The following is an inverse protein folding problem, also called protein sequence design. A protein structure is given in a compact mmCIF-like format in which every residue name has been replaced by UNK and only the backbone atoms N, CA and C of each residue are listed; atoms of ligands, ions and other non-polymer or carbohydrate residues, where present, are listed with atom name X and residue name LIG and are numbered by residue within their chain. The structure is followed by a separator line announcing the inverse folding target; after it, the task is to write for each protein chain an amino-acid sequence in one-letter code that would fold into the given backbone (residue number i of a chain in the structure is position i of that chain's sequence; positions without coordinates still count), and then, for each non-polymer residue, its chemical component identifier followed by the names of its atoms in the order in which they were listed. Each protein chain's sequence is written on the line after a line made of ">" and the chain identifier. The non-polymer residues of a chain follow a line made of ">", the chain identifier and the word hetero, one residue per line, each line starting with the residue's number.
data_IF_008459531331
#
_entry.id   IF_008459531331
#
_cell.length_a   1.000
_cell.length_b   1.000
_cell.length_c   1.000
_cell.angle_alpha   90.00
_cell.angle_beta   90.00
_cell.angle_gamma   90.00
#
_symmetry.space_group_name_H-M   'P 1'
#
loop_
_entity.id
_entity.type
_entity.pdbx_description
1 polymer ?
#
# COMPACT_ATOMS: atom_id res chain seq x y z
N UNK A 1 -13.85 8.37 -19.86
CA UNK A 1 -13.70 7.43 -18.58
C UNK A 1 -15.05 7.31 -17.61
N UNK A 2 -15.42 6.64 -17.36
CA UNK A 2 -17.06 6.70 -16.51
C UNK A 2 -16.23 7.20 -15.36
N UNK A 3 -17.33 7.62 -14.32
CA UNK A 3 -17.58 8.43 -13.23
C UNK A 3 -17.42 6.89 -12.31
N UNK A 4 -16.39 7.03 -11.18
CA UNK A 4 -16.51 5.78 -10.26
C UNK A 4 -16.13 4.80 -10.75
N UNK A 5 -15.49 4.34 -11.30
CA UNK A 5 -14.52 3.53 -12.03
C UNK A 5 -13.08 3.30 -12.24
N UNK A 6 -12.51 2.10 -11.76
CA UNK A 6 -10.74 2.10 -11.88
C UNK A 6 -10.24 2.81 -13.37
N UNK A 7 -9.26 3.59 -13.32
CA UNK A 7 -8.67 4.53 -14.57
C UNK A 7 -8.39 3.77 -15.26
N UNK A 8 -7.43 2.28 -14.53
CA UNK A 8 -6.96 1.21 -15.48
C UNK A 8 -7.09 0.32 -16.03
N UNK A 9 -8.11 -0.32 -15.74
CA UNK A 9 -9.08 -1.30 -15.64
C UNK A 9 -10.55 -0.97 -15.81
N UNK A 10 -11.28 0.31 -16.01
CA UNK A 10 -12.52 0.19 -15.99
C UNK A 10 -13.44 -0.05 -14.89
N UNK A 11 -12.87 -1.09 -14.10
CA UNK A 11 -14.03 -2.00 -13.20
C UNK A 11 -14.76 -0.77 -11.91
N UNK A 12 -15.31 -1.24 -11.62
CA UNK A 12 -16.27 -0.62 -10.38
C UNK A 12 -16.23 -1.09 -8.89
N UNK A 13 -15.26 -2.60 -9.08
CA UNK A 13 -14.80 -3.14 -8.17
C UNK A 13 -13.51 -2.34 -6.57
N UNK A 14 -13.76 -1.52 -6.19
CA UNK A 14 -12.62 -0.26 -5.34
C UNK A 14 -13.18 -0.77 -4.56
N UNK A 15 -11.93 -1.18 -3.40
CA UNK A 15 -12.16 -0.92 -2.08
C UNK A 15 -11.39 0.16 -1.23
N UNK A 16 -12.20 0.59 -0.61
CA UNK A 16 -11.79 1.86 0.45
C UNK A 16 -10.72 1.68 1.31
N UNK A 17 -9.02 1.36 1.26
CA UNK A 17 -8.56 1.35 1.87
C UNK A 17 -8.49 2.18 3.90
N UNK A 18 -7.74 3.24 3.49
CA UNK A 18 -7.86 4.19 4.84
C UNK A 18 -8.41 5.84 3.87
N UNK A 19 -8.51 6.39 4.39
CA UNK A 19 -8.81 8.38 3.91
C UNK A 19 -9.37 8.40 2.62
N UNK A 20 -8.68 8.88 1.49
CA UNK A 20 -8.48 8.76 0.30
C UNK A 20 -8.59 7.67 -0.66
N UNK A 21 -7.49 6.88 -0.01
CA UNK A 21 -6.95 5.58 -0.49
C UNK A 21 -8.04 4.51 -0.85
N UNK A 22 -7.59 4.08 -2.14
CA UNK A 22 -8.55 3.03 -2.62
C UNK A 22 -7.69 2.41 -3.31
N UNK A 23 -8.45 0.47 -3.33
CA UNK A 23 -7.84 -0.34 -4.04
C UNK A 23 -8.67 -0.57 -5.04
N UNK A 24 -8.13 -1.26 -6.13
CA UNK A 24 -9.03 -1.73 -7.69
C UNK A 24 -9.05 -3.46 -7.13
N UNK A 25 -10.07 -3.96 -6.80
CA UNK A 25 -9.85 -5.51 -6.50
C UNK A 25 -9.33 -6.54 -8.07
N UNK A 26 -10.01 -5.52 -8.97
CA UNK A 26 -10.35 -6.49 -10.58
C UNK A 26 -8.51 -6.47 -10.79
N UNK A 27 -7.98 -5.37 -10.47
CA UNK A 27 -6.73 -4.86 -11.05
C UNK A 27 -5.66 -4.66 -10.23
N UNK A 28 -5.59 -4.87 -8.73
CA UNK A 28 -5.04 -4.18 -7.85
C UNK A 28 -4.38 -3.25 -8.02
N UNK A 29 -4.29 -1.92 -8.65
CA UNK A 29 -4.14 -0.85 -8.70
C UNK A 29 -4.16 0.30 -7.73
N UNK A 30 -3.27 0.78 -7.40
CA UNK A 30 -3.68 1.85 -5.97
C UNK A 30 -4.10 2.98 -6.39
N UNK A 31 -5.16 4.00 -5.85
CA UNK A 31 -6.11 4.75 -6.19
C UNK A 31 -6.46 5.69 -5.14
N UNK A 32 -5.93 7.08 -6.01
CA UNK A 32 -6.80 8.31 -4.63
C UNK A 32 -8.00 8.79 -5.32
N UNK A 33 -8.66 9.39 -4.10
CA UNK A 33 -9.81 10.14 -4.67
C UNK A 33 -9.37 11.27 -4.16
N UNK A 34 -9.93 12.12 -5.73
CA UNK A 34 -9.62 13.98 -5.80
C UNK A 34 -9.94 14.73 -5.07
N UNK A 35 -11.33 14.29 -4.31
CA UNK A 35 -12.35 14.98 -3.52
C UNK A 35 -12.43 14.73 -2.24
N UNK A 36 -11.37 14.94 -1.10
CA UNK A 36 -12.03 14.58 -0.01
C UNK A 36 -12.79 15.91 0.81
N UNK A 37 -12.85 16.69 -0.02
CA UNK A 37 -13.66 18.47 0.48
C UNK A 37 -14.77 18.08 0.54
N UNK A 38 -15.45 17.26 -0.43
CA UNK A 38 -16.88 16.67 -0.82
C UNK A 38 -17.24 15.95 0.18
N UNK A 39 -16.45 15.50 1.27
CA UNK A 39 -16.88 15.11 3.04
C UNK A 39 -16.93 16.69 3.58
N UNK A 40 -16.29 17.18 3.46
CA UNK A 40 -15.89 18.29 4.22
C UNK A 40 -17.43 19.13 4.27
N UNK A 41 -17.86 19.46 2.75
CA UNK A 41 -19.11 19.77 2.41
C UNK A 41 -20.48 19.40 2.93
N UNK A 42 -20.14 18.14 2.35
CA UNK A 42 -21.34 17.12 3.30
C UNK A 42 -21.49 17.13 5.29
N UNK A 43 -20.77 17.13 5.34
CA UNK A 43 -20.32 17.67 7.23
C UNK A 43 -20.43 18.91 7.52
N UNK A 44 -19.83 19.99 6.86
CA UNK A 44 -19.39 21.62 7.06
C UNK A 44 -20.98 22.04 6.99
N UNK A 45 -21.17 21.63 5.56
CA UNK A 45 -21.86 22.47 5.12
C UNK A 45 -23.37 22.95 5.93
N UNK A 46 -23.89 21.68 6.00
CA UNK A 46 -25.10 21.91 7.69
C UNK A 46 -24.54 22.63 8.48
N UNK A 47 -24.10 22.44 9.67
CA UNK A 47 -22.79 23.48 10.30
C UNK A 47 -22.99 24.49 9.89
N UNK A 48 -22.39 24.85 9.17
CA UNK A 48 -22.15 26.33 8.99
C UNK A 48 -23.39 26.85 7.82
N UNK A 49 -24.22 26.23 7.34
CA UNK A 49 -25.13 26.85 6.62
C UNK A 49 -26.56 28.01 7.52
N UNK A 50 -26.30 27.62 8.10
CA UNK A 50 -27.24 28.88 9.39
C UNK A 50 -27.02 30.20 10.14
N UNK A 51 -25.84 29.79 10.29
CA UNK A 51 -24.74 31.14 10.45
C UNK A 51 -24.45 31.75 8.56
N UNK A 52 -24.11 31.10 7.36
CA UNK A 52 -23.92 31.66 6.45
C UNK A 52 -25.32 32.36 5.83
N UNK A 53 -26.39 31.98 6.55
CA UNK A 53 -27.48 32.52 6.10
C UNK A 53 -28.20 33.71 6.82
N UNK A 54 -27.48 33.77 7.95
CA UNK A 54 -28.06 35.16 8.83
C UNK A 54 -27.03 36.32 8.43
N UNK A 55 -26.23 35.74 7.38
CA UNK A 55 -25.01 37.39 6.85
C UNK A 55 -25.52 37.69 5.62
N UNK A 56 -26.53 37.32 5.11
CA UNK A 56 -27.27 37.47 3.90
C UNK A 56 -28.50 38.56 4.42
N UNK A 57 -29.33 39.44 3.65
CA UNK A 57 -30.18 40.47 3.91
C UNK A 57 -31.11 38.96 3.13
N UNK A 58 -32.35 39.48 3.81
CA UNK A 58 -33.30 38.59 3.48
C UNK A 58 -33.79 38.16 2.06
N UNK A 59 -33.86 39.38 1.26
CA UNK A 59 -34.24 38.89 -0.76
C UNK A 59 -33.34 37.85 -1.08
N UNK A 60 -31.84 37.62 -0.33
CA UNK A 60 -31.09 36.83 -0.94
C UNK A 60 -30.70 35.63 -0.19
N UNK A 61 -31.53 35.68 1.18
CA UNK A 61 -30.77 34.60 2.54
C UNK A 61 -30.75 33.20 1.88
N UNK A 62 -31.99 33.23 0.74
CA UNK A 62 -31.89 31.73 0.40
C UNK A 62 -31.68 31.68 -0.86
N UNK A 63 -30.96 32.86 -2.07
CA UNK A 63 -30.70 32.44 -3.25
C UNK A 63 -29.34 32.13 -3.13
N UNK A 64 -28.18 32.86 -2.49
CA UNK A 64 -27.13 32.95 -2.47
C UNK A 64 -26.54 31.09 -1.91
N UNK A 65 -26.84 30.80 -0.83
CA UNK A 65 -26.55 29.23 -0.08
C UNK A 65 -27.10 28.62 -1.17
N UNK A 66 -28.17 28.58 -2.11
CA UNK A 66 -28.77 27.95 -2.95
C UNK A 66 -27.97 27.36 -4.31
N UNK A 67 -27.86 28.88 -4.50
CA UNK A 67 -26.23 28.91 -5.75
C UNK A 67 -25.07 28.36 -5.46
N UNK A 68 -24.69 28.29 -4.48
CA UNK A 68 -23.10 28.03 -3.51
C UNK A 68 -23.46 26.15 -3.45
N UNK A 69 -24.79 25.76 -2.97
CA UNK A 69 -24.92 24.19 -2.83
C UNK A 69 -25.38 23.57 -4.62
N UNK A 70 -25.61 23.96 -5.50
CA UNK A 70 -25.72 23.96 -6.61
C UNK A 70 -24.74 23.59 -7.38
N UNK A 71 -23.77 24.87 -7.36
CA UNK A 71 -22.02 24.92 -8.34
C UNK A 71 -21.16 23.93 -7.11
N UNK A 72 -21.28 23.54 -6.02
CA UNK A 72 -20.66 22.20 -5.03
C UNK A 72 -20.61 20.95 -5.97
N UNK A 73 -22.29 20.72 -5.66
CA UNK A 73 -23.04 19.66 -6.51
C UNK A 73 -22.22 19.73 -7.65
N UNK A 74 -22.41 20.18 -8.59
CA UNK A 74 -21.89 20.21 -10.23
C UNK A 74 -20.87 19.71 -9.88
N UNK A 75 -20.23 20.47 -9.06
CA UNK A 75 -18.18 20.45 -8.87
C UNK A 75 -17.99 19.18 -8.47
N UNK A 76 -19.12 18.27 -7.56
CA UNK A 76 -18.63 17.15 -7.02
C UNK A 76 -18.96 15.91 -8.33
N UNK A 77 -19.95 15.90 -9.17
CA UNK A 77 -20.72 15.58 -10.21
C UNK A 77 -19.23 15.37 -11.06
N UNK A 78 -19.20 16.64 -11.27
CA UNK A 78 -18.29 16.85 -12.66
C UNK A 78 -16.61 16.67 -12.34
N UNK A 79 -16.32 16.59 -11.06
CA UNK A 79 -14.63 15.89 -10.50
C UNK A 79 -14.70 14.77 -9.98
N UNK A 80 -16.03 14.24 -9.58
CA UNK A 80 -15.12 12.79 -8.78
C UNK A 80 -14.98 12.19 -9.34
N UNK A 81 -13.56 11.83 -9.32
CA UNK A 81 -12.60 10.49 -10.06
C UNK A 81 -11.41 10.09 -9.66
N UNK A 82 -11.83 9.21 -10.09
CA UNK A 82 -10.41 8.20 -9.25
C UNK A 82 -8.73 8.28 -10.10
N UNK A 83 -7.78 8.92 -9.32
CA UNK A 83 -6.65 8.53 -10.08
C UNK A 83 -6.10 7.28 -9.59
N UNK A 84 -4.69 7.52 -10.19
CA UNK A 84 -3.58 6.17 -9.73
C UNK A 84 -2.80 7.00 -8.86
N UNK A 85 -2.91 6.63 -7.84
CA UNK A 85 -1.73 7.15 -6.56
C UNK A 85 -0.56 6.71 -6.88
N UNK A 86 -0.05 7.63 -7.50
CA UNK A 86 1.31 7.17 -8.03
C UNK A 86 2.85 7.33 -6.88
N UNK A 87 2.00 8.12 -5.52
CA UNK A 87 3.09 8.16 -4.33
C UNK A 87 2.97 6.63 -4.08
N UNK A 88 1.66 5.84 -3.97
CA UNK A 88 1.59 4.64 -3.20
C UNK A 88 1.84 3.64 -4.15
N UNK A 89 1.79 4.16 -5.23
CA UNK A 89 3.08 3.05 -6.65
C UNK A 89 4.12 2.76 -6.81
N UNK A 90 4.79 4.05 -6.02
CA UNK A 90 6.48 4.28 -6.50
C UNK A 90 6.82 3.71 -4.71
N UNK A 91 6.14 3.82 -3.90
CA UNK A 91 6.41 2.81 -2.73
C UNK A 91 6.37 1.38 -2.50
N UNK A 92 5.21 0.83 -3.29
CA UNK A 92 5.21 -0.64 -3.63
C UNK A 92 6.17 -0.74 -4.51
N UNK A 93 6.66 -0.33 -5.40
CA UNK A 93 7.81 -0.96 -6.43
C UNK A 93 9.40 -0.64 -6.38
N UNK A 94 8.88 0.39 -4.73
CA UNK A 94 10.50 -0.12 -4.32
C UNK A 94 10.39 -1.13 -3.18
N UNK A 95 9.48 -0.88 -2.44
CA UNK A 95 9.11 -2.32 -1.64
C UNK A 95 9.87 -3.59 -2.31
N UNK A 96 8.71 -3.86 -3.23
CA UNK A 96 8.98 -5.34 -4.63
C UNK A 96 10.88 -5.02 -4.86
N UNK A 97 10.72 -3.85 -5.16
CA UNK A 97 12.40 -4.00 -5.79
C UNK A 97 13.16 -4.54 -4.52
N UNK A 98 13.32 -3.88 -2.83
CA UNK A 98 14.01 -4.56 -1.98
C UNK A 98 13.14 -5.48 -1.98
N UNK A 99 12.90 -6.24 -1.87
CA UNK A 99 12.46 -7.74 -1.40
C UNK A 99 13.11 -8.46 -2.54
N UNK A 100 12.33 -8.19 -3.99
CA UNK A 100 13.40 -9.12 -5.02
C UNK A 100 14.68 -9.03 -5.15
N UNK A 101 15.45 -8.02 -4.16
CA UNK A 101 16.95 -7.76 -4.42
C UNK A 101 17.55 -8.60 -3.16
N UNK A 102 16.55 -8.85 -2.17
CA UNK A 102 16.90 -9.63 -0.78
C UNK A 102 16.91 -11.21 -1.13
N UNK A 103 15.75 -11.56 -1.71
CA UNK A 103 15.60 -12.84 -2.07
C UNK A 103 16.62 -13.09 -3.39
N UNK A 104 17.21 -12.44 -4.19
CA UNK A 104 18.25 -12.77 -5.04
C UNK A 104 19.51 -13.43 -4.61
N UNK A 105 20.11 -12.31 -3.61
CA UNK A 105 21.09 -12.18 -2.72
C UNK A 105 21.21 -13.46 -1.50
N UNK A 106 19.97 -14.11 -1.17
CA UNK A 106 19.51 -15.44 -0.14
C UNK A 106 20.29 -16.47 -1.28
N UNK A 107 19.18 -16.27 -2.47
CA UNK A 107 19.20 -17.61 -2.96
C UNK A 107 21.00 -17.27 -3.59
N UNK A 108 21.71 -16.88 -3.94
CA UNK A 108 23.13 -16.58 -4.05
C UNK A 108 23.99 -16.78 -3.47
N UNK A 109 23.44 -17.18 -2.09
CA UNK A 109 24.06 -17.38 -0.47
C UNK A 109 25.30 -16.20 -0.42
N UNK A 110 24.84 -15.15 -1.14
CA UNK A 110 25.21 -14.10 -0.56
C UNK A 110 24.90 -13.06 0.88
N UNK A 111 23.79 -13.64 1.61
CA UNK A 111 22.99 -13.27 2.36
C UNK A 111 22.49 -14.54 3.24
N UNK A 112 22.69 -14.50 4.76
CA UNK A 112 22.34 -15.53 5.84
C UNK A 112 21.14 -15.56 6.16
N UNK A 113 20.52 -16.76 6.75
CA UNK A 113 19.58 -17.14 6.67
C UNK A 113 18.56 -16.21 7.92
N UNK A 114 19.14 -15.52 8.73
CA UNK A 114 18.83 -14.93 10.08
C UNK A 114 18.81 -13.49 9.28
N UNK A 115 19.84 -12.52 8.39
CA UNK A 115 19.73 -11.89 7.99
C UNK A 115 18.22 -11.61 6.91
N UNK A 116 18.09 -12.05 6.28
CA UNK A 116 17.16 -12.46 5.39
C UNK A 116 15.85 -12.80 6.26
N UNK A 117 15.35 -13.48 7.23
CA UNK A 117 14.90 -13.49 8.22
C UNK A 117 14.08 -12.03 8.70
N UNK A 118 15.10 -11.22 8.87
CA UNK A 118 15.01 -10.53 9.85
C UNK A 118 14.58 -8.85 8.94
N UNK A 119 15.44 -8.96 7.49
CA UNK A 119 15.39 -8.06 6.21
C UNK A 119 13.79 -8.20 5.26
N UNK A 120 13.40 -9.11 5.27
CA UNK A 120 12.27 -9.52 4.37
C UNK A 120 11.38 -9.41 5.53
N UNK A 121 9.76 -8.37 5.12
CA UNK A 121 8.85 -8.12 6.20
C UNK A 121 8.01 -8.91 6.30
N UNK A 122 7.87 -10.05 5.09
CA UNK A 122 7.16 -11.69 5.33
C UNK A 122 7.45 -12.65 6.38
N UNK A 123 9.06 -12.23 6.29
CA UNK A 123 9.55 -13.41 7.18
C UNK A 123 9.28 -12.56 8.57
N UNK A 124 9.98 -11.75 8.93
CA UNK A 124 10.43 -10.84 10.00
C UNK A 124 8.84 -10.94 10.74
N UNK A 125 7.93 -11.03 10.15
CA UNK A 125 6.23 -11.02 10.66
C UNK A 125 5.98 -12.15 11.71
N UNK A 126 6.30 -13.23 10.55
CA UNK A 126 5.91 -14.31 10.77
C UNK A 126 7.15 -15.12 11.61
N UNK A 127 8.46 -14.93 11.03
CA UNK A 127 9.74 -15.84 12.65
C UNK A 127 9.99 -15.25 13.17
N UNK A 128 10.15 -13.80 12.62
CA UNK A 128 11.52 -12.60 13.08
C UNK A 128 11.08 -12.77 14.91
N UNK A 129 9.59 -13.00 15.21
CA UNK A 129 9.17 -12.24 16.39
C UNK A 129 9.13 -14.25 17.63
N UNK A 130 9.59 -15.07 16.45
CA UNK A 130 9.05 -16.18 17.67
C UNK A 130 10.77 -16.19 18.52
N UNK A 131 10.26 -17.12 19.70
CA UNK A 131 11.36 -17.03 20.60
C UNK A 131 12.66 -17.96 20.37
N UNK A 132 12.38 -18.88 19.62
CA UNK A 132 13.63 -19.84 19.04
C UNK A 132 14.26 -18.93 18.01
N UNK A 133 13.59 -18.18 17.25
CA UNK A 133 14.71 -17.44 16.15
C UNK A 133 15.60 -16.05 16.82
N UNK A 134 14.83 -15.57 17.92
CA UNK A 134 15.43 -14.02 19.03
C UNK A 134 16.45 -14.85 19.81
N UNK A 135 16.27 -16.20 19.96
CA UNK A 135 17.59 -17.11 20.74
C UNK A 135 18.95 -16.87 19.66
N UNK A 136 18.50 -17.25 18.11
CA UNK A 136 19.68 -17.54 17.27
C UNK A 136 20.14 -16.29 16.86
N UNK A 137 19.35 -15.56 16.85
CA UNK A 137 19.66 -13.98 16.61
C UNK A 137 20.07 -13.45 17.82
N UNK A 138 19.72 -13.35 18.47
CA UNK A 138 20.89 -12.93 20.45
C UNK A 138 21.96 -13.43 20.05
N UNK A 139 21.91 -15.19 20.00
CA UNK A 139 23.28 -15.88 19.75
C UNK A 139 24.59 -15.46 18.13
N UNK A 140 23.76 -14.81 17.33
CA UNK A 140 24.62 -14.29 16.07
C UNK A 140 25.28 -13.31 16.30
N UNK A 141 24.11 -12.35 16.83
CA UNK A 141 24.78 -11.25 17.12
C UNK A 141 25.41 -10.46 18.05
N UNK A 142 25.77 -12.13 19.26
CA UNK A 142 26.24 -11.54 20.13
C UNK A 142 27.46 -12.34 20.28
N UNK A 143 27.78 -13.03 18.84
CA UNK A 143 29.58 -13.81 18.64
C UNK A 143 30.26 -13.35 17.71
N UNK A 144 31.48 -13.24 18.11
CA UNK A 144 32.37 -12.49 17.31
C UNK A 144 32.55 -12.88 16.41
N UNK A 145 32.35 -12.14 14.98
CA UNK A 145 32.29 -12.56 13.08
C UNK A 145 30.98 -13.67 13.43
N UNK A 146 30.04 -13.26 14.38
CA UNK A 146 28.57 -14.38 13.85
C UNK A 146 28.67 -15.49 13.63
N UNK A 147 27.57 -15.73 13.00
CA UNK A 147 27.14 -17.47 12.06
C UNK A 147 27.80 -17.21 10.80
N UNK A 148 28.36 -18.03 10.03
CA UNK A 148 28.77 -17.89 8.76
C UNK A 148 26.87 -18.35 8.03
N UNK A 149 27.01 -18.73 6.85
CA UNK A 149 25.68 -18.92 6.43
C UNK A 149 25.61 -19.84 5.96
N UNK A 150 26.55 -21.02 6.32
CA UNK A 150 26.25 -22.26 6.16
C UNK A 150 25.49 -22.54 8.02
N UNK A 151 25.92 -22.41 9.06
CA UNK A 151 25.90 -22.23 10.21
C UNK A 151 24.43 -21.53 10.62
N UNK A 152 23.94 -20.41 9.89
CA UNK A 152 22.91 -20.01 9.74
C UNK A 152 21.91 -20.54 9.33
N UNK A 153 22.30 -21.19 8.23
CA UNK A 153 20.99 -22.39 7.56
C UNK A 153 20.75 -23.88 8.47
N UNK A 154 21.83 -24.32 8.78
CA UNK A 154 21.75 -25.34 9.70
C UNK A 154 21.02 -25.07 11.21
N UNK A 155 21.71 -24.06 11.53
CA UNK A 155 20.57 -24.00 12.78
C UNK A 155 18.96 -23.54 13.05
N UNK A 156 18.68 -22.70 11.61
CA UNK A 156 17.59 -22.41 11.31
C UNK A 156 16.68 -23.67 11.09
N UNK A 157 17.26 -24.79 10.04
CA UNK A 157 16.41 -25.45 9.89
C UNK A 157 16.59 -26.85 10.89
N UNK A 158 17.12 -26.78 12.11
CA UNK A 158 17.29 -27.94 12.93
C UNK A 158 16.03 -27.06 14.03
N UNK A 159 15.20 -25.92 13.77
CA UNK A 159 14.62 -25.50 14.55
C UNK A 159 13.22 -26.17 13.66
N UNK A 160 13.13 -25.25 12.36
CA UNK A 160 11.87 -25.52 11.38
C UNK A 160 12.91 -26.58 10.29
N UNK A 161 12.48 -27.72 10.24
CA UNK A 161 12.88 -29.05 9.50
C UNK A 161 11.67 -28.70 8.13
N UNK A 162 10.34 -28.17 8.29
CA UNK A 162 9.78 -28.56 7.21
C UNK A 162 9.37 -26.89 6.56
N UNK A 163 10.29 -26.04 6.77
CA UNK A 163 10.51 -24.58 5.93
C UNK A 163 11.78 -24.77 4.96
N UNK A 164 11.63 -25.03 3.99
CA UNK A 164 12.28 -24.62 2.84
C UNK A 164 12.35 -23.08 2.48
N UNK A 165 13.26 -22.25 2.76
CA UNK A 165 13.12 -21.06 2.92
C UNK A 165 14.35 -20.82 1.23
N UNK A 166 14.72 -21.96 0.59
CA UNK A 166 15.25 -21.69 -0.57
C UNK A 166 14.01 -21.38 -1.66
N UNK A 167 13.06 -22.78 -1.49
CA UNK A 167 11.89 -22.43 -2.25
C UNK A 167 10.98 -21.29 -2.22
N UNK A 168 10.75 -20.47 -0.76
CA UNK A 168 10.28 -19.80 -0.16
C UNK A 168 10.63 -18.34 -0.87
N UNK A 169 12.22 -18.46 -1.20
CA UNK A 169 12.37 -17.05 -1.80
C UNK A 169 12.75 -16.93 -3.49
N UNK A 170 12.54 -18.04 -4.03
CA UNK A 170 12.15 -18.57 -5.65
C UNK A 170 11.16 -18.09 -5.88
N UNK A 171 10.08 -18.16 -4.98
CA UNK A 171 8.57 -17.66 -4.69
C UNK A 171 8.27 -16.52 -5.25
N UNK A 172 9.32 -15.87 -4.01
CA UNK A 172 9.06 -14.23 -3.99
C UNK A 172 9.56 -13.98 -5.12
N UNK A 173 11.18 -13.78 -5.42
CA UNK A 173 11.36 -13.86 -6.98
C UNK A 173 10.57 -13.84 -7.86
N UNK A 174 9.84 -14.85 -8.23
CA UNK A 174 8.76 -14.83 -9.23
C UNK A 174 7.26 -14.00 -9.18
N UNK A 175 7.01 -13.82 -7.66
CA UNK A 175 5.49 -12.81 -7.40
C UNK A 175 6.23 -11.33 -7.58
N UNK A 176 8.01 -11.04 -7.34
CA UNK A 176 7.48 -9.69 -7.02
C UNK A 176 8.31 -9.05 -8.63
N UNK A 177 8.71 -10.15 -9.39
CA UNK A 177 9.26 -9.70 -11.34
C UNK A 177 7.70 -9.40 -11.45
N UNK A 178 6.69 -10.53 -11.81
CA UNK A 178 4.70 -10.48 -11.90
C UNK A 178 4.52 -9.02 -11.62
N UNK A 179 4.65 -9.26 -10.31
CA UNK A 179 3.95 -8.16 -9.67
C UNK A 179 4.92 -6.00 -10.14
N UNK A 180 5.86 -6.45 -10.27
CA UNK A 180 6.93 -5.08 -10.42
C UNK A 180 6.18 -4.89 -12.36
N UNK A 181 6.47 -5.99 -13.00
CA UNK A 181 5.48 -5.45 -14.11
C UNK A 181 4.22 -5.34 -14.56
N UNK A 182 3.51 -5.49 -13.77
CA UNK A 182 2.05 -5.60 -13.71
C UNK A 182 2.05 -3.88 -12.92
N UNK A 183 2.66 -3.46 -11.83
CA UNK A 183 2.46 -1.96 -11.61
C UNK A 183 3.37 -0.89 -12.59
N UNK A 184 4.42 -1.44 -13.06
CA UNK A 184 5.31 -0.74 -14.08
C UNK A 184 3.93 -0.37 -15.15
N UNK A 185 3.63 -1.56 -15.54
CA UNK A 185 2.00 -1.59 -16.98
C UNK A 185 1.25 -0.11 -16.33
N UNK A 186 0.80 0.25 -14.92
CA UNK A 186 -0.07 1.54 -14.55
C UNK A 186 0.58 2.57 -14.92
N UNK A 187 2.30 2.70 -14.66
CA UNK A 187 2.82 3.93 -14.49
C UNK A 187 2.81 4.72 -16.21
N UNK A 188 2.55 3.21 -17.61
CA UNK A 188 3.04 3.74 -18.58
C UNK A 188 1.47 3.92 -19.08
N UNK A 189 0.90 4.17 -18.35
CA UNK A 189 -0.95 4.16 -19.09
C UNK A 189 -0.88 5.38 -18.32
N UNK A 190 -0.56 5.98 -17.66
CA UNK A 190 -0.93 7.25 -16.70
C UNK A 190 -0.80 8.26 -17.24
#
# INVERSE_FOLDING_TARGET
>A
MKLGTCPCCGSRDLQKVQGEEFVCQACKAPLRFTWSAAHGIGIVLPLTLPNLMQQFPEFIRYGVPAVLLAVLLVLYFKYRRFHLDEIRLNELLLELQHDLQLAGKFSARKTGVLDFIQQMNGLKNTYGKVPAIQTLLREHFNRVGGFNIEEQSRAFSGLYPDIDLNQFSQQQISFAQAEIERLRAYSVKA
#
